data_IF_703166393299
#
_entry.id   IF_703166393299
#
_cell.length_a   1.000
_cell.length_b   1.000
_cell.length_c   1.000
_cell.angle_alpha   90.00
_cell.angle_beta   90.00
_cell.angle_gamma   90.00
#
_symmetry.space_group_name_H-M   'P 1'
#
loop_
_entity.id
_entity.type
_entity.pdbx_description
1 polymer ?
#
# COMPACT_ATOMS: atom_id res chain seq x y z
N UNK A 1 24.58 -27.78 -56.27
CA UNK A 1 24.89 -27.84 -54.80
C UNK A 1 25.06 -26.24 -54.56
N UNK A 2 23.83 -25.44 -54.34
CA UNK A 2 23.53 -24.21 -53.56
C UNK A 2 25.17 -23.90 -52.58
N UNK A 3 26.13 -23.08 -52.83
CA UNK A 3 27.25 -22.87 -51.89
C UNK A 3 26.24 -22.06 -50.72
N UNK A 4 25.74 -21.99 -49.50
CA UNK A 4 25.44 -21.13 -48.39
C UNK A 4 26.36 -20.21 -48.50
N UNK A 5 25.96 -18.71 -48.68
CA UNK A 5 26.65 -17.12 -48.84
C UNK A 5 26.87 -16.80 -47.02
N UNK A 6 28.34 -16.86 -47.28
CA UNK A 6 29.25 -17.00 -46.01
C UNK A 6 28.38 -15.68 -45.42
N UNK A 7 27.86 -14.32 -46.22
CA UNK A 7 27.73 -13.43 -46.13
C UNK A 7 26.09 -12.80 -45.15
N UNK A 8 25.32 -14.20 -45.46
CA UNK A 8 24.33 -13.93 -44.89
C UNK A 8 24.35 -14.94 -43.62
N UNK A 9 25.22 -15.97 -43.42
CA UNK A 9 25.79 -16.37 -41.92
C UNK A 9 26.41 -15.45 -41.39
N UNK A 10 26.89 -14.32 -41.53
CA UNK A 10 27.70 -13.58 -40.97
C UNK A 10 26.83 -12.36 -40.20
N UNK A 11 25.86 -12.05 -41.04
CA UNK A 11 24.54 -10.94 -40.93
C UNK A 11 23.35 -11.69 -39.94
N UNK A 12 23.50 -12.81 -40.00
CA UNK A 12 22.53 -13.75 -39.09
C UNK A 12 23.14 -13.61 -37.37
N UNK A 13 24.58 -13.99 -37.44
CA UNK A 13 25.84 -14.31 -36.28
C UNK A 13 25.87 -12.95 -35.87
N UNK A 14 25.76 -12.09 -36.23
CA UNK A 14 25.82 -10.57 -35.88
C UNK A 14 24.72 -10.05 -35.13
N UNK A 15 23.30 -10.06 -35.83
CA UNK A 15 22.07 -10.26 -35.45
C UNK A 15 21.81 -10.78 -34.11
N UNK A 16 22.13 -12.33 -34.29
CA UNK A 16 22.07 -13.35 -32.96
C UNK A 16 22.56 -13.08 -31.43
N UNK A 17 24.18 -12.27 -32.12
CA UNK A 17 25.22 -11.79 -30.89
C UNK A 17 24.70 -10.54 -30.63
N UNK A 18 23.95 -9.42 -31.04
CA UNK A 18 23.19 -8.50 -30.41
C UNK A 18 21.80 -8.64 -29.69
N UNK A 19 21.07 -9.61 -29.85
CA UNK A 19 20.32 -10.16 -29.45
C UNK A 19 20.78 -10.72 -28.20
N UNK A 20 21.39 -11.57 -28.17
CA UNK A 20 22.55 -12.29 -26.98
C UNK A 20 22.71 -11.24 -26.42
N UNK A 21 23.41 -10.50 -26.48
CA UNK A 21 24.42 -8.74 -25.36
C UNK A 21 22.81 -8.25 -25.07
N UNK A 22 22.02 -8.14 -25.54
CA UNK A 22 20.48 -7.68 -25.02
C UNK A 22 20.15 -8.63 -23.70
N UNK A 23 19.85 -9.56 -23.96
CA UNK A 23 19.29 -10.35 -23.03
C UNK A 23 20.40 -10.37 -21.98
N UNK A 24 21.72 -10.45 -22.19
CA UNK A 24 22.09 -10.73 -20.90
C UNK A 24 22.54 -9.45 -20.30
N UNK A 25 22.15 -8.13 -20.97
CA UNK A 25 22.32 -6.95 -20.44
C UNK A 25 21.35 -6.22 -19.50
N UNK A 26 19.98 -6.99 -20.02
CA UNK A 26 18.57 -6.77 -19.44
C UNK A 26 18.56 -7.88 -18.41
N UNK A 27 19.08 -8.80 -18.27
CA UNK A 27 19.37 -9.90 -17.21
C UNK A 27 20.04 -9.73 -16.26
N UNK A 28 21.14 -9.12 -16.32
CA UNK A 28 22.21 -8.32 -15.39
C UNK A 28 21.33 -7.29 -14.49
N UNK A 29 20.94 -6.46 -15.20
CA UNK A 29 20.07 -5.07 -14.88
C UNK A 29 19.05 -5.43 -13.47
N UNK A 30 17.93 -6.58 -14.70
CA UNK A 30 16.77 -6.96 -13.72
C UNK A 30 17.58 -7.78 -12.46
N UNK A 31 18.43 -8.06 -11.99
CA UNK A 31 18.77 -8.89 -11.04
C UNK A 31 19.36 -7.71 -10.40
N UNK A 32 19.85 -6.79 -10.49
CA UNK A 32 20.74 -5.78 -9.99
C UNK A 32 19.29 -4.50 -8.98
N UNK A 33 18.62 -4.70 -10.04
CA UNK A 33 17.18 -4.08 -9.53
C UNK A 33 16.45 -5.06 -8.53
N UNK A 34 16.45 -5.98 -9.09
CA UNK A 34 15.74 -6.83 -7.92
C UNK A 34 16.84 -7.67 -6.96
N UNK A 35 17.63 -7.10 -6.71
CA UNK A 35 18.93 -7.87 -5.38
C UNK A 35 17.74 -8.28 -4.27
N UNK A 36 17.23 -7.12 -3.82
CA UNK A 36 16.63 -7.65 -2.42
C UNK A 36 15.31 -8.57 -2.36
N UNK A 37 14.46 -8.94 -3.32
CA UNK A 37 13.71 -9.98 -3.66
C UNK A 37 14.12 -11.27 -4.13
N UNK A 38 15.64 -11.14 -4.61
CA UNK A 38 15.98 -12.33 -4.63
C UNK A 38 16.39 -13.04 -3.00
N UNK A 39 17.27 -11.69 -2.87
CA UNK A 39 18.15 -12.06 -1.29
C UNK A 39 16.60 -12.77 -0.63
N UNK A 40 15.70 -11.83 -0.02
CA UNK A 40 14.70 -12.73 0.11
C UNK A 40 14.15 -14.01 -0.11
N UNK A 41 13.83 -13.89 -0.76
CA UNK A 41 13.55 -15.81 -1.45
C UNK A 41 14.62 -16.52 -1.10
N UNK A 42 15.77 -16.21 -1.59
CA UNK A 42 16.85 -17.25 -1.20
C UNK A 42 16.70 -17.50 0.84
N UNK A 43 16.65 -16.48 1.49
CA UNK A 43 16.57 -16.46 2.99
C UNK A 43 15.34 -17.36 3.52
N UNK A 44 14.17 -17.28 2.45
CA UNK A 44 13.11 -17.82 2.61
C UNK A 44 13.25 -19.60 2.10
N UNK A 45 13.83 -19.39 0.90
CA UNK A 45 13.65 -20.94 0.38
C UNK A 45 15.19 -21.95 0.78
N UNK A 46 16.25 -21.33 1.20
CA UNK A 46 17.37 -21.99 1.32
C UNK A 46 18.09 -21.73 2.47
N UNK A 47 17.52 -20.81 3.35
CA UNK A 47 18.06 -20.13 4.60
C UNK A 47 19.55 -19.86 4.66
N UNK A 48 19.77 -18.57 3.66
CA UNK A 48 20.97 -18.25 3.11
C UNK A 48 21.00 -16.67 2.47
N UNK A 49 21.46 -16.22 2.78
CA UNK A 49 21.53 -15.06 1.60
C UNK A 49 22.21 -15.35 0.49
N UNK A 50 21.38 -15.16 -0.87
CA UNK A 50 22.04 -15.19 -2.14
C UNK A 50 22.88 -13.94 -2.30
N UNK A 51 23.41 -13.42 -1.67
CA UNK A 51 24.24 -11.98 -1.71
C UNK A 51 25.40 -12.27 -2.59
N UNK A 52 25.54 -11.78 -3.85
CA UNK A 52 27.33 -11.60 -4.21
C UNK A 52 28.28 -11.28 -3.61
N UNK A 53 29.59 -12.12 -3.55
CA UNK A 53 30.51 -12.13 -2.47
C UNK A 53 30.84 -10.77 -2.97
N UNK A 54 31.56 -9.51 -2.43
CA UNK A 54 32.27 -8.71 -2.87
C UNK A 54 31.61 -7.89 -3.54
N UNK A 55 30.94 -7.63 -4.32
CA UNK A 55 29.59 -6.95 -4.29
C UNK A 55 28.87 -6.39 -4.12
N UNK A 56 27.81 -7.27 -3.25
CA UNK A 56 26.73 -7.20 -2.33
C UNK A 56 27.16 -5.81 -1.98
N UNK A 57 28.02 -5.79 -0.78
CA UNK A 57 28.38 -4.84 -0.16
C UNK A 57 28.74 -3.35 -0.76
N UNK A 58 28.90 -3.20 -2.31
CA UNK A 58 29.42 -2.15 -2.76
C UNK A 58 28.00 -1.21 -2.56
N UNK A 59 28.07 0.00 -2.84
CA UNK A 59 27.35 1.35 -2.66
C UNK A 59 27.10 0.97 -3.93
N UNK A 60 27.69 1.04 -5.52
CA UNK A 60 27.04 0.42 -6.35
C UNK A 60 25.77 -0.39 -6.97
N UNK A 61 26.11 -2.15 -6.27
CA UNK A 61 25.11 -2.54 -5.75
C UNK A 61 24.12 -2.10 -5.26
N UNK A 62 24.27 -2.09 -4.19
CA UNK A 62 22.94 -1.49 -3.28
C UNK A 62 21.94 -0.48 -3.98
N UNK A 63 22.45 0.46 -4.56
CA UNK A 63 21.76 1.24 -5.60
C UNK A 63 20.69 0.72 -6.28
N UNK A 64 20.94 -0.09 -6.65
CA UNK A 64 19.66 -1.26 -7.60
C UNK A 64 18.61 -1.31 -6.67
N UNK A 65 18.60 -2.06 -5.96
CA UNK A 65 17.79 -2.26 -4.65
C UNK A 65 16.81 -0.88 -4.46
N UNK A 66 18.01 -0.01 -3.77
CA UNK A 66 17.43 0.97 -3.34
C UNK A 66 16.71 1.97 -4.78
N UNK A 67 16.95 1.97 -5.37
CA UNK A 67 16.44 2.72 -6.72
C UNK A 67 15.09 1.87 -6.69
N UNK A 68 15.24 0.52 -6.87
CA UNK A 68 13.89 -0.04 -7.30
C UNK A 68 12.47 0.09 -5.91
N UNK A 69 13.53 0.02 -4.57
CA UNK A 69 12.32 0.81 -3.97
C UNK A 69 11.85 2.25 -3.70
N UNK A 70 12.85 2.69 -3.91
CA UNK A 70 12.70 4.58 -4.53
C UNK A 70 11.28 4.79 -5.02
N UNK A 71 11.67 3.53 -6.45
CA UNK A 71 10.68 3.76 -7.51
C UNK A 71 9.48 3.20 -7.06
N UNK A 72 9.60 2.11 -6.28
CA UNK A 72 8.40 1.65 -5.36
C UNK A 72 7.59 2.62 -4.96
N UNK A 73 8.18 3.41 -4.10
CA UNK A 73 7.39 4.45 -2.98
C UNK A 73 7.05 5.64 -3.21
N UNK A 74 7.92 5.98 -4.80
CA UNK A 74 7.52 7.13 -5.81
C UNK A 74 6.26 7.04 -6.36
N UNK A 75 6.18 5.90 -6.98
CA UNK A 75 4.83 5.13 -7.06
C UNK A 75 3.73 5.88 -6.29
N UNK A 76 3.93 4.47 -5.26
CA UNK A 76 2.91 4.76 -4.28
C UNK A 76 2.22 5.84 -3.73
N UNK A 77 3.32 6.94 -3.70
CA UNK A 77 2.80 8.25 -3.35
C UNK A 77 2.19 9.08 -4.32
N UNK A 78 2.93 8.81 -5.80
CA UNK A 78 2.60 9.22 -7.28
C UNK A 78 0.73 8.64 -7.71
N UNK A 79 0.56 7.70 -7.21
CA UNK A 79 -1.03 6.98 -7.47
C UNK A 79 -2.01 7.62 -6.07
N UNK A 80 -1.35 7.68 -5.46
CA UNK A 80 -2.31 8.37 -3.68
C UNK A 80 -2.28 9.78 -4.49
N UNK A 81 -1.39 10.43 -5.00
CA UNK A 81 -1.74 11.90 -4.91
C UNK A 81 -2.79 12.20 -6.48
N UNK A 82 -3.13 11.13 -7.21
CA UNK A 82 -3.70 10.74 -8.66
C UNK A 82 -5.10 10.39 -7.97
N UNK A 83 -4.75 9.91 -7.10
CA UNK A 83 -6.42 9.47 -5.97
C UNK A 83 -7.22 10.59 -5.41
N UNK A 84 -5.86 11.28 -4.46
CA UNK A 84 -6.15 12.57 -3.86
C UNK A 84 -6.80 13.81 -5.18
N UNK A 85 -6.26 13.77 -6.41
CA UNK A 85 -6.95 15.09 -7.26
C UNK A 85 -8.11 14.85 -7.98
N UNK A 86 -8.54 13.61 -8.37
CA UNK A 86 -9.60 12.95 -8.48
C UNK A 86 -10.63 12.90 -7.78
N UNK A 87 -10.49 12.65 -6.39
CA UNK A 87 -11.44 13.13 -5.33
C UNK A 87 -11.82 14.57 -4.69
N UNK A 88 -10.69 15.25 -5.27
CA UNK A 88 -11.16 17.08 -5.50
C UNK A 88 -12.02 17.32 -5.92
N UNK A 89 -11.45 16.95 -7.69
CA UNK A 89 -12.34 17.92 -8.88
C UNK A 89 -13.52 16.82 -8.86
N UNK A 90 -13.90 15.82 -7.79
CA UNK A 90 -15.72 14.91 -7.45
C UNK A 90 -16.11 15.79 -6.83
N UNK A 91 -15.72 16.10 -6.07
CA UNK A 91 -15.89 16.79 -4.68
C UNK A 91 -16.34 18.33 -5.29
N UNK A 92 -15.62 18.89 -6.14
CA UNK A 92 -16.08 20.53 -6.69
C UNK A 92 -17.71 20.29 -7.50
N UNK A 93 -18.78 19.78 -7.35
CA UNK A 93 -19.99 19.48 -8.02
C UNK A 93 -19.78 19.69 -9.13
N UNK A 94 -20.10 19.12 -10.44
CA UNK A 94 -20.17 19.13 -11.79
C UNK A 94 -21.06 20.50 -12.35
N UNK A 95 -21.04 21.79 -12.74
CA UNK A 95 -21.92 22.39 -12.22
C UNK A 95 -23.16 22.46 -13.21
N UNK A 96 -24.34 21.96 -12.64
CA UNK A 96 -25.25 21.87 -13.61
C UNK A 96 -25.67 23.47 -14.60
N UNK A 97 -25.41 22.84 -15.57
CA UNK A 97 -25.71 23.29 -17.00
C UNK A 97 -27.46 23.51 -17.32
N UNK A 98 -28.15 24.36 -16.48
CA UNK A 98 -29.28 24.77 -16.75
C UNK A 98 -29.07 25.16 -18.40
N UNK A 99 -29.48 24.06 -19.12
CA UNK A 99 -30.01 24.10 -20.30
C UNK A 99 -30.70 25.15 -20.87
N UNK A 100 -30.48 26.42 -21.63
CA UNK A 100 -31.30 27.44 -22.29
C UNK A 100 -32.94 26.90 -22.99
N UNK A 101 -33.85 27.05 -22.51
CA UNK A 101 -35.00 26.92 -23.50
C UNK A 101 -34.72 26.79 -24.90
N UNK A 102 -35.21 25.52 -24.89
CA UNK A 102 -35.02 25.13 -26.59
C UNK A 102 -35.95 26.80 -27.49
N UNK A 103 -35.26 27.00 -28.44
CA UNK A 103 -35.51 28.15 -28.81
C UNK A 103 -36.75 27.50 -30.23
N UNK A 104 -37.99 28.30 -30.33
CA UNK A 104 -38.82 28.07 -31.06
C UNK A 104 -38.17 27.97 -32.71
N UNK A 105 -38.61 26.95 -33.27
CA UNK A 105 -38.49 26.47 -34.47
C UNK A 105 -38.61 27.23 -35.51
N UNK A 106 -37.95 28.39 -36.12
CA UNK A 106 -38.25 28.83 -36.98
C UNK A 106 -37.94 28.25 -38.18
N UNK A 107 -39.42 27.94 -38.51
CA UNK A 107 -39.14 27.32 -40.70
C UNK A 107 -38.47 28.33 -41.66
N UNK A 108 -37.18 27.75 -42.03
CA UNK A 108 -36.67 28.09 -43.00
C UNK A 108 -37.09 27.95 -43.98
N UNK A 109 -38.45 29.23 -45.13
CA UNK A 109 -38.32 28.64 -46.50
C UNK A 109 -37.22 28.75 -47.19
N UNK A 110 -36.72 27.84 -48.13
CA UNK A 110 -35.85 27.90 -48.86
C UNK A 110 -35.69 28.89 -50.54
N UNK A 111 -36.55 29.73 -50.38
CA UNK A 111 -36.68 29.96 -52.03
C UNK A 111 -36.17 31.61 -51.91
N UNK A 112 -34.71 31.66 -51.08
CA UNK A 112 -34.13 33.13 -52.11
C UNK A 112 -32.57 33.44 -51.44
N UNK A 113 -31.87 33.62 -51.68
CA UNK A 113 -30.14 33.93 -51.85
C UNK A 113 -30.10 34.98 -51.20
N UNK A 114 -29.68 35.35 -49.83
CA UNK A 114 -29.16 36.58 -49.59
C UNK A 114 -27.52 36.91 -49.30
N UNK A 115 -26.82 37.86 -49.67
CA UNK A 115 -25.63 38.78 -50.21
C UNK A 115 -24.43 38.15 -48.92
N UNK A 116 -23.51 38.68 -49.29
CA UNK A 116 -22.16 38.19 -48.80
C UNK A 116 -22.05 39.47 -47.81
N UNK A 117 -21.52 38.54 -45.91
CA UNK A 117 -21.16 39.08 -44.97
C UNK A 117 -20.08 39.84 -45.50
N UNK A 118 -20.09 41.40 -44.31
CA UNK A 118 -18.80 41.87 -43.98
C UNK A 118 -17.64 41.35 -43.09
N UNK A 119 -16.38 41.04 -43.83
CA UNK A 119 -15.10 40.74 -42.86
C UNK A 119 -14.99 41.00 -41.71
N UNK A 120 -14.75 40.22 -40.40
CA UNK A 120 -14.21 40.67 -39.07
C UNK A 120 -12.94 41.46 -38.90
N UNK A 121 -13.35 42.54 -38.20
CA UNK A 121 -11.94 43.79 -37.74
C UNK A 121 -10.65 42.44 -36.88
N UNK A 122 -9.69 43.45 -36.85
CA UNK A 122 -8.56 42.43 -36.64
C UNK A 122 -8.77 42.88 -35.19
N UNK A 123 -8.27 42.13 -33.68
CA UNK A 123 -7.73 42.18 -32.68
C UNK A 123 -6.40 42.42 -32.37
N UNK A 124 -5.57 43.34 -31.60
CA UNK A 124 -4.45 43.23 -31.72
C UNK A 124 -3.84 42.78 -30.68
N UNK A 125 -2.81 41.53 -31.16
CA UNK A 125 -2.06 40.90 -29.80
C UNK A 125 -1.37 41.77 -28.89
N UNK A 126 -1.47 41.04 -27.45
CA UNK A 126 -0.54 41.54 -27.03
C UNK A 126 0.58 40.55 -26.05
N UNK A 127 1.56 40.98 -26.40
CA UNK A 127 2.58 40.15 -26.07
C UNK A 127 2.95 40.01 -24.43
N UNK A 128 3.28 39.09 -24.14
CA UNK A 128 3.74 38.70 -23.06
C UNK A 128 5.06 39.32 -22.71
N UNK A 129 5.15 39.88 -21.25
CA UNK A 129 6.44 40.79 -20.93
C UNK A 129 7.31 39.43 -20.04
N UNK A 130 8.39 39.42 -19.96
CA UNK A 130 9.30 39.05 -19.36
C UNK A 130 9.89 39.45 -18.06
N UNK A 131 9.17 38.02 -17.71
CA UNK A 131 9.40 38.19 -15.62
C UNK A 131 10.97 37.90 -15.30
N UNK A 132 11.38 39.22 -14.31
CA UNK A 132 12.94 38.98 -14.09
C UNK A 132 13.37 38.07 -13.02
N UNK A 133 14.41 37.81 -13.36
CA UNK A 133 15.34 36.92 -13.08
C UNK A 133 15.56 37.29 -10.99
N UNK A 134 15.05 36.73 -9.84
CA UNK A 134 15.77 37.10 -8.92
C UNK A 134 17.72 37.19 -8.72
N UNK A 135 18.44 37.41 -7.93
CA UNK A 135 19.62 37.35 -7.56
C UNK A 135 20.29 36.09 -7.20
N UNK A 136 21.29 35.42 -7.07
CA UNK A 136 22.02 34.30 -6.60
C UNK A 136 22.47 35.04 -5.30
N UNK A 137 21.78 34.22 -4.45
CA UNK A 137 22.73 34.55 -2.94
C UNK A 137 23.77 33.48 -2.79
N UNK A 138 24.83 33.80 -2.54
CA UNK A 138 26.20 32.97 -1.88
C UNK A 138 26.23 32.70 -0.34
N UNK A 139 26.59 31.39 -0.23
CA UNK A 139 26.15 30.69 0.73
C UNK A 139 27.07 30.95 1.71
N UNK A 140 26.59 32.04 3.08
CA UNK A 140 27.37 32.24 3.86
C UNK A 140 27.39 30.95 4.92
N UNK A 141 28.89 30.90 5.47
CA UNK A 141 29.27 29.68 6.18
C UNK A 141 28.81 30.32 7.49
N UNK A 142 28.11 29.13 8.41
CA UNK A 142 27.02 28.92 9.27
C UNK A 142 27.98 28.21 9.92
N UNK A 143 28.71 28.75 11.03
CA UNK A 143 29.11 27.44 12.23
C UNK A 143 28.35 26.91 12.87
N UNK A 144 28.44 25.65 13.33
CA UNK A 144 27.57 24.98 14.32
C UNK A 144 27.49 25.45 15.87
N UNK A 145 26.25 26.18 16.01
CA UNK A 145 26.25 26.42 17.40
C UNK A 145 25.09 25.30 18.18
N UNK A 146 26.01 24.64 18.90
CA UNK A 146 25.38 23.11 19.64
C UNK A 146 24.58 23.74 20.62
N UNK A 147 23.44 24.10 20.46
CA UNK A 147 21.92 24.11 21.25
C UNK A 147 21.70 22.59 21.51
N UNK A 148 21.81 22.55 23.40
CA UNK A 148 21.55 21.40 23.85
C UNK A 148 19.62 21.70 23.74
N UNK A 149 18.89 20.46 23.19
CA UNK A 149 17.58 20.33 22.97
C UNK A 149 17.36 19.93 24.45
N UNK A 150 16.74 20.34 25.61
CA UNK A 150 16.15 19.76 26.84
C UNK A 150 15.73 18.43 26.60
N UNK A 151 16.30 17.41 27.40
CA UNK A 151 16.18 15.82 27.34
C UNK A 151 14.28 15.87 26.97
N UNK A 152 13.54 15.60 26.25
CA UNK A 152 11.95 15.18 26.47
C UNK A 152 12.25 13.59 27.26
N UNK A 153 12.08 13.49 28.88
CA UNK A 153 11.99 12.74 29.69
C UNK A 153 10.42 11.86 28.46
N UNK A 154 10.46 10.30 28.62
CA UNK A 154 9.43 9.56 28.31
C UNK A 154 8.39 9.80 29.14
N UNK A 155 7.34 10.22 28.50
CA UNK A 155 6.33 10.37 29.30
C UNK A 155 5.88 9.05 29.99
N UNK A 156 6.00 8.07 30.59
CA UNK A 156 5.27 6.78 30.93
C UNK A 156 4.09 6.21 31.50
N UNK A 157 2.85 6.57 30.74
CA UNK A 157 2.19 6.60 30.56
C UNK A 157 2.08 5.39 31.50
N UNK A 158 1.46 4.68 32.73
CA UNK A 158 1.31 4.07 33.09
C UNK A 158 0.48 2.77 32.70
N UNK A 159 0.78 2.08 31.64
CA UNK A 159 0.25 1.06 31.02
C UNK A 159 -0.79 0.43 31.92
N UNK A 160 -1.74 0.30 32.10
CA UNK A 160 -3.28 -0.01 33.01
C UNK A 160 -3.18 -1.88 32.88
N UNK A 161 -2.93 -2.76 34.06
CA UNK A 161 -2.58 -3.97 33.93
C UNK A 161 -3.52 -4.59 32.32
N UNK A 162 -3.45 -5.61 31.84
CA UNK A 162 -4.25 -5.86 30.67
C UNK A 162 -5.22 -7.04 31.92
N UNK A 163 -6.22 -6.52 31.74
CA UNK A 163 -7.28 -7.61 32.62
C UNK A 163 -7.86 -8.91 31.55
N UNK A 164 -7.99 -9.96 31.29
CA UNK A 164 -7.99 -11.08 30.70
C UNK A 164 -9.66 -10.87 30.46
N UNK A 165 -9.90 -10.75 29.19
CA UNK A 165 -11.63 -11.04 29.40
C UNK A 165 -12.70 -9.66 29.28
N UNK A 166 -11.98 -8.87 29.40
CA UNK A 166 -12.70 -7.42 29.42
C UNK A 166 -12.63 -7.54 27.25
N UNK A 167 -14.15 -6.72 26.58
CA UNK A 167 -14.25 -6.92 25.43
C UNK A 167 -13.45 -5.50 24.93
N UNK A 168 -12.80 -5.21 23.88
CA UNK A 168 -12.38 -4.45 23.23
C UNK A 168 -13.17 -3.17 22.85
N UNK A 169 -12.60 -2.08 23.34
CA UNK A 169 -13.23 -0.81 23.53
C UNK A 169 -14.08 -0.55 22.22
N UNK A 170 -14.96 0.01 21.93
CA UNK A 170 -15.25 -0.05 20.67
C UNK A 170 -14.41 1.61 20.17
N UNK A 171 -14.09 0.86 18.67
CA UNK A 171 -13.45 2.33 18.24
C UNK A 171 -14.36 2.88 17.68
N UNK A 172 -13.52 4.34 18.07
CA UNK A 172 -14.50 5.95 17.75
C UNK A 172 -13.19 6.70 17.34
N UNK A 173 -13.56 7.47 15.87
CA UNK A 173 -13.12 8.21 15.91
C UNK A 173 -13.71 9.82 15.75
N UNK A 174 -13.08 10.95 15.97
CA UNK A 174 -12.90 12.12 15.90
C UNK A 174 -12.59 13.24 14.96
N UNK A 175 -13.29 14.22 15.07
CA UNK A 175 -12.32 15.09 13.39
C UNK A 175 -10.98 15.76 14.04
N UNK A 176 -10.00 15.21 12.91
CA UNK A 176 -8.53 15.51 13.60
C UNK A 176 -8.08 14.24 13.89
N UNK A 177 -8.89 13.46 13.76
CA UNK A 177 -8.44 11.75 14.25
C UNK A 177 -7.78 11.27 12.69
N UNK A 178 -6.35 10.45 13.06
CA UNK A 178 -5.63 9.61 12.08
C UNK A 178 -6.19 8.43 11.84
N UNK A 179 -5.71 7.48 10.75
CA UNK A 179 -5.95 6.23 10.79
C UNK A 179 -4.68 5.64 10.04
N UNK A 180 -3.87 4.51 10.59
CA UNK A 180 -2.08 3.96 10.18
C UNK A 180 -2.82 2.84 9.41
N UNK A 181 -2.56 2.45 8.30
CA UNK A 181 -2.58 1.51 7.40
C UNK A 181 -1.48 0.50 7.34
N UNK A 182 -1.06 -0.35 7.79
CA UNK A 182 -0.25 -1.63 8.18
C UNK A 182 -0.87 -2.69 7.38
N UNK A 183 0.60 -3.42 6.94
CA UNK A 183 0.16 -4.81 5.86
C UNK A 183 0.78 -4.87 4.55
N UNK A 184 0.52 -5.95 4.16
CA UNK A 184 1.47 -6.30 2.74
C UNK A 184 0.68 -5.90 1.60
N UNK A 185 0.41 -7.09 0.54
CA UNK A 185 0.17 -6.63 -0.64
C UNK A 185 -1.85 -7.00 -0.94
N UNK A 186 -2.34 -7.60 0.33
CA UNK A 186 -3.49 -7.73 1.07
C UNK A 186 -4.15 -6.01 1.31
N UNK A 187 -3.08 -5.93 2.01
CA UNK A 187 -3.51 -4.25 2.70
C UNK A 187 -3.35 -2.93 1.66
N UNK A 188 -2.48 -3.21 0.90
CA UNK A 188 -2.36 -2.19 -0.52
C UNK A 188 -3.29 -2.61 -1.25
N UNK A 189 -4.30 -3.23 -1.51
CA UNK A 189 -5.37 -3.60 -2.41
C UNK A 189 -6.63 -2.98 -1.46
N UNK A 190 -6.52 -2.75 -0.31
CA UNK A 190 -7.92 -2.82 0.80
C UNK A 190 -7.51 -1.00 0.82
N UNK A 191 -6.03 -0.68 1.42
CA UNK A 191 -6.16 0.28 1.86
C UNK A 191 -6.58 1.80 1.18
N UNK A 192 -6.56 1.98 -0.48
CA UNK A 192 -6.75 3.07 -1.07
C UNK A 192 -8.61 3.52 -0.73
N UNK A 193 -9.35 2.01 -0.42
CA UNK A 193 -10.72 2.22 -0.56
C UNK A 193 -11.17 2.80 0.89
N UNK A 194 -10.29 2.30 1.77
CA UNK A 194 -10.53 2.67 2.91
C UNK A 194 -9.83 4.18 3.18
N UNK A 195 -9.01 4.55 3.09
CA UNK A 195 -8.70 6.02 2.82
C UNK A 195 -9.36 6.67 2.50
N UNK A 196 -10.02 6.33 0.85
CA UNK A 196 -10.58 7.39 0.11
C UNK A 196 -12.13 7.47 1.19
N UNK A 197 -12.41 6.34 1.66
CA UNK A 197 -13.99 6.65 2.40
C UNK A 197 -13.82 7.51 3.30
N UNK A 198 -12.73 6.98 4.59
CA UNK A 198 -12.63 7.98 5.49
C UNK A 198 -12.30 9.44 5.16
N UNK A 199 -11.48 9.83 4.19
CA UNK A 199 -11.36 11.45 3.80
C UNK A 199 -12.54 11.88 3.58
N UNK A 200 -13.37 11.07 2.49
CA UNK A 200 -14.42 12.13 1.75
C UNK A 200 -15.72 12.03 2.71
N UNK A 201 -16.09 10.77 3.12
CA UNK A 201 -17.16 10.91 4.10
C UNK A 201 -16.90 11.67 5.65
N UNK A 202 -15.65 11.27 6.32
CA UNK A 202 -15.47 11.60 7.89
C UNK A 202 -14.34 12.35 7.71
N UNK A 203 -13.52 12.99 6.71
CA UNK A 203 -12.60 13.73 6.45
C UNK A 203 -11.70 13.78 7.23
N UNK A 204 -11.57 12.24 7.73
CA UNK A 204 -10.27 11.58 8.18
C UNK A 204 -9.14 11.58 7.76
N UNK A 205 -7.69 11.87 7.92
CA UNK A 205 -6.88 11.39 7.05
C UNK A 205 -6.08 9.76 7.17
N UNK A 206 -5.33 9.57 6.55
CA UNK A 206 -4.78 8.07 6.61
C UNK A 206 -3.22 8.22 6.15
N UNK A 207 -2.64 7.91 7.42
CA UNK A 207 -1.55 7.37 6.70
C UNK A 207 -1.10 5.80 6.33
N UNK A 208 -0.51 5.41 4.89
CA UNK A 208 -0.92 4.06 4.28
C UNK A 208 0.70 4.23 4.11
N UNK A 209 1.12 2.80 5.24
CA UNK A 209 2.16 2.32 4.56
C UNK A 209 2.91 0.86 3.78
N UNK A 210 1.65 0.44 3.79
CA UNK A 210 1.55 -1.19 3.20
C UNK A 210 2.91 -1.13 2.25
N UNK A 211 2.90 -2.30 1.82
CA UNK A 211 3.91 -2.74 1.19
C UNK A 211 4.50 -4.32 1.13
N UNK A 212 4.31 -4.47 -0.41
CA UNK A 212 4.55 -5.43 -1.25
C UNK A 212 5.52 -6.65 -0.62
N UNK A 213 5.23 -7.86 -0.85
CA UNK A 213 6.22 -8.80 0.00
C UNK A 213 6.96 -8.54 1.18
N UNK A 214 6.16 -7.71 2.40
CA UNK A 214 6.67 -7.69 3.56
C UNK A 214 5.72 -8.73 4.47
N UNK A 215 6.54 -8.73 5.76
CA UNK A 215 5.43 -9.72 6.71
C UNK A 215 6.33 -9.52 8.00
N UNK A 216 5.94 -9.92 9.05
CA UNK A 216 6.49 -9.97 10.10
C UNK A 216 7.40 -11.18 10.19
N UNK A 217 7.84 -12.19 9.33
CA UNK A 217 9.11 -13.38 9.74
C UNK A 217 9.92 -12.83 9.04
N UNK A 218 10.53 -11.81 8.58
CA UNK A 218 11.86 -11.38 8.14
C UNK A 218 11.93 -9.85 7.80
N UNK A 219 12.35 -9.22 9.29
CA UNK A 219 12.51 -7.94 9.59
C UNK A 219 13.88 -7.15 9.14
N UNK A 220 14.82 -8.22 8.70
CA UNK A 220 15.53 -7.69 7.88
C UNK A 220 15.52 -7.17 5.99
N UNK A 221 14.25 -7.95 5.87
CA UNK A 221 13.74 -6.78 4.34
C UNK A 221 12.87 -5.97 4.49
N UNK A 222 11.84 -6.10 5.67
CA UNK A 222 11.08 -4.77 5.86
C UNK A 222 10.71 -5.16 8.06
N UNK A 223 10.72 -4.02 8.71
CA UNK A 223 10.79 -4.08 10.08
C UNK A 223 9.28 -3.46 10.03
N UNK A 224 8.18 -4.33 10.38
CA UNK A 224 6.70 -3.90 10.50
C UNK A 224 6.78 -3.29 12.21
N UNK A 225 7.45 -3.63 13.29
CA UNK A 225 6.99 -3.26 14.66
C UNK A 225 8.22 -2.02 14.35
N UNK A 226 8.96 -1.66 13.98
CA UNK A 226 10.31 -0.52 13.90
C UNK A 226 9.21 0.34 13.22
N UNK A 227 8.96 0.41 12.19
CA UNK A 227 7.85 1.21 10.97
C UNK A 227 6.77 1.34 11.83
N UNK A 228 5.86 0.99 13.01
CA UNK A 228 4.93 0.74 13.37
C UNK A 228 5.42 2.35 14.91
N UNK A 229 6.84 1.49 15.81
CA UNK A 229 7.26 2.42 16.31
C UNK A 229 7.11 4.14 16.18
N UNK A 230 8.30 3.96 14.81
CA UNK A 230 8.54 5.42 14.06
C UNK A 230 7.31 5.94 13.71
N UNK A 231 6.31 5.52 13.18
CA UNK A 231 5.02 6.55 12.50
C UNK A 231 3.61 6.83 13.85
N UNK A 232 3.84 6.01 14.77
CA UNK A 232 3.24 6.74 15.89
C UNK A 232 3.83 7.70 16.47
N UNK A 233 5.17 7.87 16.78
CA UNK A 233 6.03 8.94 17.11
C UNK A 233 5.87 10.07 16.39
N UNK A 234 6.23 10.27 15.21
CA UNK A 234 5.89 11.10 14.24
C UNK A 234 4.39 11.58 13.90
N UNK A 235 3.44 10.42 14.15
CA UNK A 235 2.21 10.99 13.96
C UNK A 235 1.27 11.30 14.92
N UNK A 236 1.37 11.83 16.16
CA UNK A 236 0.82 12.01 17.43
C UNK A 236 -0.90 11.66 17.29
N UNK A 237 -1.71 12.47 15.60
CA UNK A 237 -2.90 12.10 15.67
C UNK A 237 -3.44 11.50 15.19
N UNK A 238 -3.04 10.20 15.04
CA UNK A 238 -3.15 8.78 14.91
C UNK A 238 -4.01 8.09 16.36
N UNK A 239 -5.30 7.60 16.07
CA UNK A 239 -6.20 7.17 16.91
C UNK A 239 -6.74 5.65 16.70
N UNK A 240 -6.74 5.15 15.09
CA UNK A 240 -6.85 3.91 14.74
C UNK A 240 -5.17 2.67 14.07
N UNK A 241 -5.00 1.81 14.10
CA UNK A 241 -4.34 1.46 12.91
C UNK A 241 -4.80 0.26 12.91
N UNK A 242 -4.88 0.08 11.36
CA UNK A 242 -5.29 -1.16 10.89
C UNK A 242 -3.91 -2.24 10.49
N UNK A 243 -4.47 -3.42 10.59
CA UNK A 243 -3.39 -4.49 9.94
C UNK A 243 -3.61 -5.20 9.32
N UNK A 244 -3.23 -5.05 8.42
CA UNK A 244 -3.74 -6.36 7.45
C UNK A 244 -2.37 -7.58 6.98
N UNK A 245 -2.06 -8.42 7.21
CA UNK A 245 -0.60 -9.47 6.81
C UNK A 245 -1.15 -10.53 7.01
N UNK A 246 0.01 -11.46 6.51
CA UNK A 246 0.22 -12.89 6.66
C UNK A 246 0.45 -13.28 5.15
N UNK A 247 0.43 -13.66 3.71
CA UNK A 247 0.63 -14.48 2.98
C UNK A 247 2.00 -14.52 2.61
N UNK A 248 3.43 -13.66 3.27
CA UNK A 248 4.45 -13.47 3.24
C UNK A 248 5.22 -14.25 4.10
N UNK A 249 4.62 -14.35 5.19
CA UNK A 249 5.42 -15.24 7.11
C UNK A 249 4.76 -16.79 6.86
N UNK A 250 4.42 -17.59 6.10
CA UNK A 250 4.18 -19.01 6.67
C UNK A 250 5.69 -19.80 5.98
N UNK A 251 7.14 -19.03 6.50
CA UNK A 251 8.35 -19.49 6.10
C UNK A 251 8.56 -20.05 7.71
N UNK A 252 9.56 -20.64 7.17
CA UNK A 252 10.77 -20.71 8.30
C UNK A 252 11.63 -19.21 8.84
N UNK A 253 11.65 -18.90 10.16
CA UNK A 253 12.35 -17.44 10.15
C UNK A 253 13.61 -17.38 11.02
N UNK A 254 13.91 -16.53 10.82
CA UNK A 254 15.63 -16.15 11.26
C UNK A 254 15.27 -15.65 12.92
N UNK A 255 15.85 -16.11 14.36
CA UNK A 255 15.78 -15.78 15.65
C UNK A 255 16.89 -14.59 15.49
N UNK A 256 18.07 -14.58 15.30
CA UNK A 256 18.79 -13.86 15.29
C UNK A 256 20.05 -13.94 14.32
N UNK A 257 20.85 -13.06 14.15
CA UNK A 257 22.32 -13.20 12.80
C UNK A 257 22.86 -14.14 13.52
N UNK A 258 23.12 -15.54 12.37
CA UNK A 258 24.00 -16.58 12.93
C UNK A 258 23.71 -17.67 13.66
N UNK A 259 22.16 -17.24 13.90
CA UNK A 259 21.54 -19.07 14.29
C UNK A 259 20.67 -19.74 13.32
N UNK A 260 20.72 -20.74 13.45
CA UNK A 260 19.79 -21.97 12.79
C UNK A 260 17.82 -20.88 12.81
N UNK A 261 17.30 -20.96 11.27
CA UNK A 261 16.23 -20.71 11.44
C UNK A 261 15.24 -21.86 12.15
N UNK A 262 14.50 -20.89 12.77
CA UNK A 262 13.07 -21.50 13.44
C UNK A 262 12.26 -22.21 12.45
N UNK A 263 11.84 -23.37 12.52
CA UNK A 263 10.54 -23.79 11.74
C UNK A 263 9.23 -23.19 12.10
N UNK A 264 9.04 -23.20 10.50
CA UNK A 264 7.67 -22.54 10.65
C UNK A 264 6.70 -23.49 11.70
N UNK A 265 6.03 -23.03 12.34
CA UNK A 265 4.96 -23.51 13.49
C UNK A 265 5.79 -24.03 14.75
N UNK A 266 6.67 -24.54 14.67
CA UNK A 266 7.47 -24.14 15.87
C UNK A 266 7.35 -23.94 17.16
N UNK A 267 7.31 -24.23 18.58
CA UNK A 267 6.82 -23.66 19.63
C UNK A 267 8.34 -22.53 19.72
N UNK A 268 9.14 -22.38 19.17
CA UNK A 268 10.06 -21.05 19.26
C UNK A 268 9.47 -20.19 17.75
N UNK A 269 9.25 -20.76 17.27
CA UNK A 269 8.71 -19.94 15.77
C UNK A 269 7.59 -19.21 16.33
N UNK A 270 6.63 -19.85 16.89
CA UNK A 270 5.08 -18.86 17.38
C UNK A 270 5.59 -18.29 18.37
N UNK A 271 6.74 -18.93 19.29
CA UNK A 271 6.72 -17.34 20.67
C UNK A 271 7.86 -16.48 19.87
N UNK A 272 8.64 -16.47 19.24
CA UNK A 272 8.81 -15.28 18.32
C UNK A 272 8.39 -14.63 17.54
N UNK A 273 7.51 -15.21 16.51
CA UNK A 273 6.08 -14.54 16.13
C UNK A 273 5.12 -13.58 16.88
N UNK A 274 4.84 -14.08 17.76
CA UNK A 274 4.05 -13.67 18.77
C UNK A 274 4.55 -12.42 19.46
N UNK A 275 5.83 -12.26 19.66
CA UNK A 275 6.68 -11.60 20.29
C UNK A 275 6.58 -10.22 19.51
N UNK A 276 6.73 -10.20 18.59
CA UNK A 276 6.59 -9.49 16.87
C UNK A 276 5.14 -8.69 17.05
N UNK A 277 4.32 -9.77 16.86
CA UNK A 277 2.96 -9.02 17.28
C UNK A 277 2.50 -7.72 18.56
N UNK A 278 2.98 -8.43 19.70
CA UNK A 278 3.31 -7.92 20.81
C UNK A 278 3.66 -6.37 21.01
N UNK A 279 4.65 -6.65 20.14
CA UNK A 279 5.58 -5.13 20.03
C UNK A 279 4.58 -4.36 19.55
N UNK A 280 3.91 -4.50 18.09
CA UNK A 280 3.12 -3.94 17.49
C UNK A 280 1.92 -3.48 18.12
N UNK A 281 1.21 -4.12 19.13
CA UNK A 281 0.44 -3.79 19.94
C UNK A 281 0.38 -2.74 20.76
N UNK A 282 1.97 -3.39 21.71
CA UNK A 282 2.36 -2.79 22.57
C UNK A 282 2.74 -1.25 22.13
N UNK A 283 3.14 -0.62 21.22
CA UNK A 283 3.21 0.70 20.60
C UNK A 283 1.96 1.43 20.20
N UNK A 284 1.05 0.96 19.90
CA UNK A 284 -0.66 0.96 19.86
C UNK A 284 -0.85 0.98 21.43
N UNK A 285 -0.78 0.45 21.98
CA UNK A 285 -1.75 0.66 23.70
C UNK A 285 -0.51 2.02 24.50
N UNK A 286 1.00 2.09 24.08
CA UNK A 286 1.75 3.05 24.41
C UNK A 286 1.28 4.95 24.02
N UNK A 287 0.93 4.61 22.40
CA UNK A 287 -0.02 5.68 22.17
C UNK A 287 -1.45 6.13 21.87
N UNK A 288 -2.30 5.13 23.03
CA UNK A 288 -3.48 4.98 22.87
C UNK A 288 -4.22 5.02 21.67
N UNK A 289 -3.81 4.08 20.97
CA UNK A 289 -4.36 4.02 19.16
C UNK A 289 -4.95 2.48 19.64
N UNK A 290 -6.28 2.26 18.89
CA UNK A 290 -6.74 1.18 18.59
C UNK A 290 -6.16 0.88 17.33
N UNK A 291 -6.16 -0.64 17.91
CA UNK A 291 -5.97 -1.57 16.61
C UNK A 291 -7.29 -2.59 15.78
N UNK A 292 -7.48 -2.69 14.65
CA UNK A 292 -8.24 -3.26 14.55
C UNK A 292 -7.32 -4.58 13.18
N UNK A 293 -7.29 -5.72 13.79
CA UNK A 293 -6.07 -6.50 12.75
C UNK A 293 -7.12 -7.59 12.14
N UNK A 294 -7.12 -6.87 10.84
CA UNK A 294 -7.50 -8.27 9.96
C UNK A 294 -7.09 -9.33 9.24
N UNK A 295 -7.96 -10.43 9.74
CA UNK A 295 -7.09 -11.67 9.20
C UNK A 295 -7.21 -12.23 7.92
N UNK A 296 -6.26 -12.65 7.38
CA UNK A 296 -6.37 -13.28 5.84
C UNK A 296 -7.59 -14.49 6.17
N UNK A 297 -7.88 -13.89 4.57
CA UNK A 297 -8.66 -15.01 4.05
C UNK A 297 -8.10 -16.48 3.55
N UNK A 298 -8.98 -17.48 3.57
CA UNK A 298 -8.67 -18.67 2.69
C UNK A 298 -8.17 -18.40 1.52
N UNK A 299 -7.00 -19.28 1.00
CA UNK A 299 -6.44 -19.13 0.09
C UNK A 299 -6.73 -20.45 -0.88
N UNK A 300 -6.64 -20.46 -2.25
CA UNK A 300 -6.61 -21.73 -3.28
C UNK A 300 -5.58 -22.44 -3.10
N UNK A 301 -4.22 -22.20 -2.96
CA UNK A 301 -3.56 -23.22 -2.06
C UNK A 301 -3.93 -23.77 -0.92
N UNK A 302 -3.97 -24.94 -0.69
CA UNK A 302 -4.24 -25.49 0.70
C UNK A 302 -3.41 -25.42 1.54
N UNK A 303 -2.20 -25.94 1.32
CA UNK A 303 -0.49 -25.79 2.14
C UNK A 303 -0.48 -24.04 2.70
N UNK A 304 -1.26 -23.28 1.53
CA UNK A 304 -0.88 -21.45 2.18
C UNK A 304 -2.28 -21.37 2.86
N UNK A 305 -3.26 -21.50 2.67
CA UNK A 305 -4.90 -21.51 3.19
C UNK A 305 -4.60 -22.31 4.89
N UNK A 306 -4.22 -23.55 5.20
CA UNK A 306 -3.60 -23.82 6.35
C UNK A 306 -2.73 -22.92 7.22
N UNK A 307 -1.82 -22.56 6.14
CA UNK A 307 -0.54 -21.61 7.11
C UNK A 307 -1.68 -20.25 7.48
N UNK A 308 -2.67 -19.60 6.54
CA UNK A 308 -3.24 -18.85 6.94
C UNK A 308 -3.97 -18.88 7.80
N UNK A 309 -4.90 -19.92 8.11
CA UNK A 309 -5.71 -19.94 9.19
C UNK A 309 -4.87 -20.56 10.63
N UNK A 310 -3.67 -20.49 10.43
CA UNK A 310 -2.83 -20.74 11.53
C UNK A 310 -2.55 -19.34 12.08
N UNK A 311 -2.03 -18.77 11.05
CA UNK A 311 -1.37 -17.39 11.69
C UNK A 311 -2.77 -16.12 12.19
N UNK A 312 -4.17 -16.51 11.84
CA UNK A 312 -5.38 -16.13 11.99
C UNK A 312 -5.44 -16.54 13.43
N UNK A 313 -5.18 -17.24 13.79
CA UNK A 313 -5.09 -17.68 15.36
C UNK A 313 -4.49 -17.68 16.07
N UNK A 314 -3.15 -16.81 15.27
CA UNK A 314 -2.33 -16.29 16.12
C UNK A 314 -2.69 -14.75 16.68
N UNK A 315 -2.88 -13.98 15.68
CA UNK A 315 -3.42 -12.67 15.22
C UNK A 315 -4.62 -12.34 15.98
N UNK A 316 -5.51 -13.46 16.37
CA UNK A 316 -7.02 -12.96 16.89
C UNK A 316 -6.82 -13.12 18.46
N UNK A 317 -5.72 -14.33 18.86
CA UNK A 317 -5.50 -14.34 20.38
C UNK A 317 -4.77 -13.32 20.96
N UNK A 318 -3.48 -12.87 19.93
CA UNK A 318 -2.70 -11.32 20.73
C UNK A 318 -3.92 -10.23 20.44
N UNK A 319 -4.22 -10.04 19.39
CA UNK A 319 -5.77 -8.94 19.65
C UNK A 319 -6.39 -9.43 20.88
N UNK A 320 -7.20 -10.03 21.14
CA UNK A 320 -7.85 -10.77 22.42
C UNK A 320 -7.18 -10.44 23.42
N UNK A 321 -6.06 -10.64 23.87
CA UNK A 321 -4.92 -10.43 24.88
C UNK A 321 -5.21 -8.90 25.18
N UNK A 322 -4.84 -7.77 23.86
CA UNK A 322 -4.13 -6.91 23.90
C UNK A 322 -5.95 -5.86 24.26
N UNK A 323 -6.80 -6.32 24.83
CA UNK A 323 -8.19 -6.28 24.60
C UNK A 323 -8.63 -4.82 22.83
N UNK A 324 -7.88 -5.80 21.97
CA UNK A 324 -7.77 -4.79 20.63
C UNK A 324 -9.10 -5.57 19.94
N UNK A 325 -9.39 -5.48 18.31
CA UNK A 325 -10.34 -5.80 17.49
C UNK A 325 -9.58 -6.78 16.63
N UNK A 326 -10.24 -8.20 16.26
CA UNK A 326 -9.53 -8.59 15.34
C UNK A 326 -11.17 -8.89 14.09
N UNK A 327 -10.89 -8.90 13.09
CA UNK A 327 -12.05 -9.47 12.24
C UNK A 327 -11.34 -10.42 11.16
N UNK A 328 -12.13 -11.02 10.81
CA UNK A 328 -11.76 -12.42 9.77
C UNK A 328 -12.45 -12.03 8.20
N UNK A 329 -11.67 -11.49 7.55
CA UNK A 329 -11.39 -11.57 6.13
C UNK A 329 -12.60 -12.80 5.59
N UNK A 330 -12.32 -14.04 5.65
CA UNK A 330 -13.40 -15.55 5.11
C UNK A 330 -14.64 -14.82 5.29
N UNK A 331 -15.50 -14.41 6.96
CA UNK A 331 -16.44 -13.68 7.05
C UNK A 331 -17.17 -12.91 6.10
N UNK A 332 -16.30 -11.59 5.90
CA UNK A 332 -16.47 -10.55 4.84
C UNK A 332 -16.73 -11.42 3.13
N UNK A 333 -16.25 -12.65 2.93
CA UNK A 333 -15.98 -13.18 1.53
C UNK A 333 -16.78 -14.35 1.46
N UNK A 334 -17.95 -14.50 2.84
CA UNK A 334 -18.66 -15.66 2.78
C UNK A 334 -18.16 -16.95 2.76
N UNK A 335 -17.14 -17.22 3.32
CA UNK A 335 -15.97 -17.99 3.45
C UNK A 335 -16.70 -19.18 4.94
N UNK A 336 -16.97 -20.23 4.25
CA UNK A 336 -17.14 -20.71 5.58
C UNK A 336 -15.99 -22.36 6.01
N UNK A 337 -15.47 -22.83 6.66
CA UNK A 337 -14.19 -23.72 7.34
C UNK A 337 -12.93 -23.34 6.73
N UNK A 338 -12.97 -23.90 5.64
CA UNK A 338 -11.71 -24.01 4.56
C UNK A 338 -11.79 -23.95 3.33
N UNK A 339 -12.86 -23.10 2.85
CA UNK A 339 -13.23 -23.05 1.69
C UNK A 339 -12.60 -22.01 1.14
N UNK A 340 -12.26 -22.35 0.27
CA UNK A 340 -11.83 -20.89 -1.53
C UNK A 340 -12.84 -21.35 -2.17
N UNK A 341 -13.66 -19.67 -2.55
CA UNK A 341 -14.24 -19.26 -3.86
C UNK A 341 -13.80 -17.92 -4.25
N UNK A 342 -13.80 -17.83 -5.72
CA UNK A 342 -13.10 -17.08 -6.38
C UNK A 342 -14.85 -15.78 -6.36
N UNK A 343 -16.17 -16.14 -6.30
CA UNK A 343 -17.31 -15.80 -6.01
C UNK A 343 -17.62 -15.60 -4.60
N UNK A 344 -18.53 -14.33 -4.15
CA UNK A 344 -19.47 -13.98 -3.20
C UNK A 344 -20.87 -14.24 -4.02
N UNK A 345 -21.46 -14.96 -3.08
CA UNK A 345 -23.30 -14.77 -3.52
C UNK A 345 -23.26 -13.39 -2.65
N UNK A 346 -24.15 -12.15 -3.12
CA UNK A 346 -24.48 -11.24 -2.73
C UNK A 346 -25.79 -11.22 -2.07
N UNK A 347 -26.45 -10.07 -1.28
CA UNK A 347 -27.66 -10.11 -0.58
C UNK A 347 -28.60 -10.56 -1.73
N UNK A 348 -28.78 -10.37 -2.89
CA UNK A 348 -29.83 -10.39 -4.36
C UNK A 348 -30.02 -11.61 -4.88
N UNK A 349 -28.99 -12.91 -4.05
CA UNK A 349 -28.20 -14.25 -4.76
C UNK A 349 -27.32 -13.83 -6.19
N UNK A 350 -26.88 -12.89 -6.39
CA UNK A 350 -26.16 -12.25 -7.09
C UNK A 350 -24.23 -12.92 -7.12
N UNK A 351 -23.94 -13.83 -7.75
CA UNK A 351 -22.36 -13.98 -8.06
C UNK A 351 -21.84 -13.02 -8.44
N UNK A 352 -20.69 -12.36 -7.42
CA UNK A 352 -19.68 -11.54 -7.52
C UNK A 352 -18.32 -12.31 -7.16
N UNK A 353 -17.67 -11.60 -8.61
CA UNK A 353 -16.21 -12.20 -8.17
C UNK A 353 -15.46 -11.42 -7.24
N UNK A 354 -14.50 -12.14 -5.98
CA UNK A 354 -14.29 -11.17 -4.85
C UNK A 354 -12.62 -11.40 -5.15
N UNK A 355 -12.23 -12.65 -5.90
CA UNK A 355 -10.85 -12.90 -5.92
C UNK A 355 -10.75 -12.85 -7.39
N UNK A 356 -8.90 -12.60 -7.71
CA UNK A 356 -8.48 -12.77 -8.80
C UNK A 356 -7.49 -13.70 -9.14
N UNK A 357 -7.30 -14.23 -10.45
CA UNK A 357 -7.14 -15.83 -10.75
C UNK A 357 -5.65 -16.31 -10.01
N UNK A 358 -5.16 -15.50 -9.49
CA UNK A 358 -3.71 -16.18 -8.48
C UNK A 358 -4.18 -16.43 -7.18
N UNK A 359 -5.37 -16.77 -7.03
CA UNK A 359 -6.59 -17.46 -5.81
C UNK A 359 -5.57 -16.87 -4.20
N UNK A 360 -5.08 -15.54 -4.81
CA UNK A 360 -4.28 -14.67 -3.01
C UNK A 360 -5.15 -13.50 -3.05
N UNK A 361 -5.05 -12.50 -3.99
CA UNK A 361 -5.39 -11.36 -4.04
C UNK A 361 -6.89 -10.93 -4.24
N UNK A 362 -7.54 -9.86 -4.44
CA UNK A 362 -9.15 -9.53 -4.39
C UNK A 362 -8.84 -8.80 -5.47
N UNK A 363 -10.34 -9.23 -6.50
CA UNK A 363 -10.67 -7.88 -7.24
C UNK A 363 -11.14 -6.78 -6.35
N UNK A 364 -11.24 -5.42 -7.47
CA UNK A 364 -11.96 -4.37 -6.63
C UNK A 364 -13.17 -4.32 -5.80
N UNK A 365 -13.76 -5.28 -5.85
CA UNK A 365 -15.33 -5.80 -5.24
C UNK A 365 -14.54 -6.03 -4.13
N UNK A 366 -13.63 -7.68 -4.02
CA UNK A 366 -13.44 -7.82 -3.21
C UNK A 366 -12.29 -7.15 -1.60
N UNK A 367 -11.13 -6.14 -2.45
CA UNK A 367 -11.21 -4.93 -1.93
C UNK A 367 -12.20 -3.80 -1.06
N UNK A 368 -13.10 -3.63 -1.69
CA UNK A 368 -14.28 -2.62 -0.98
C UNK A 368 -14.87 -3.45 0.11
N UNK A 369 -15.41 -4.62 -0.16
CA UNK A 369 -16.01 -5.66 0.46
C UNK A 369 -15.52 -5.43 2.34
N UNK A 370 -14.12 -5.60 2.03
CA UNK A 370 -13.12 -5.58 3.33
C UNK A 370 -12.59 -4.26 3.64
N UNK A 371 -12.83 -3.30 3.31
CA UNK A 371 -13.00 -1.70 3.24
C UNK A 371 -13.81 -1.56 4.14
N UNK A 372 -15.40 -1.74 3.79
CA UNK A 372 -16.18 -1.43 4.34
C UNK A 372 -16.62 -2.45 5.48
N UNK A 373 -16.37 -3.29 5.92
CA UNK A 373 -16.32 -4.01 6.94
C UNK A 373 -15.77 -3.45 8.20
N UNK A 374 -13.75 -3.40 7.23
CA UNK A 374 -13.55 -2.44 8.69
C UNK A 374 -14.03 -1.00 9.18
N UNK A 375 -14.94 -0.74 8.07
CA UNK A 375 -15.61 0.67 8.54
C UNK A 375 -16.95 1.00 9.40
N UNK A 376 -17.26 -0.22 9.08
CA UNK A 376 -18.37 -0.71 9.75
C UNK A 376 -18.34 -1.09 11.61
N UNK A 377 -16.75 -1.47 11.94
CA UNK A 377 -16.28 -1.35 13.24
C UNK A 377 -16.00 0.34 13.85
N UNK A 378 -16.07 0.94 12.90
CA UNK A 378 -15.44 2.90 13.75
C UNK A 378 -16.83 3.29 13.85
N UNK A 379 -16.67 3.92 14.97
CA UNK A 379 -18.09 5.09 15.49
C UNK A 379 -17.03 6.15 15.32
N UNK A 380 -18.44 7.10 14.47
CA UNK A 380 -17.58 8.59 14.17
C UNK A 380 -18.65 9.41 14.70
N UNK A 381 -18.39 9.52 16.15
CA UNK A 381 -19.74 10.43 16.89
C UNK A 381 -19.55 11.75 17.03
N UNK A 382 -20.14 12.56 16.27
CA UNK A 382 -20.27 14.19 16.26
C UNK A 382 -19.37 14.62 14.85
N UNK A 383 -19.50 13.61 14.27
CA UNK A 383 -18.78 14.07 12.57
C UNK A 383 -20.46 13.64 11.51
N UNK A 384 -20.67 15.15 10.79
CA UNK A 384 -20.95 15.27 9.71
C UNK A 384 -21.52 14.36 9.40
N UNK A 385 -21.99 13.33 8.55
CA UNK A 385 -21.55 12.32 7.21
C UNK A 385 -21.93 13.25 6.17
N UNK A 386 -20.55 13.44 5.06
CA UNK A 386 -21.36 13.90 4.02
C UNK A 386 -21.97 13.83 2.68
N UNK A 387 -22.98 13.40 2.58
CA UNK A 387 -23.63 12.70 1.97
C UNK A 387 -22.87 12.46 0.46
N UNK A 388 -23.12 11.50 -0.02
CA UNK A 388 -22.28 10.77 -1.13
C UNK A 388 -22.88 9.26 -1.31
#
# INVERSE_FOLDING_TARGET
>A
MQASSTGQLFKTQMGAAKVLYAILVTTLLLFWLNQNSISLYCQQKYHQSCELPWVGQSQAWRLGGNLTQALGDARSSFIDSLERQTLLAQAEGVPTVELPPSMPVVLVDLAQPHAKAPAPAKVPVVAPTPAARPPAVQPAAVQPVVAQAPAAQPVKVAAQPLVPGQPPKAVSLAAGDEVFLVGDSLMQGVAPHLANTLLKRYQIKSVNLSRQSTGLAYPGFFNWPQTVSDTLQNHPNIRLMVVFLGPNDPWDMPESKGKPFLRFKSPEWEALYRKRIDRILDEARAHNVQVIWVGPPNMQKPRLSTAMAYLSGLYESQAQLYQQHYVSANGVLGYQADEFSYTLQNSQGKRVKTRVDDGIHFTTTGQKLIAEQVLSMIAFPGLTVTGH
#
